data_IF_010219168923
#
_entry.id   IF_010219168923
#
_cell.length_a   1.000
_cell.length_b   1.000
_cell.length_c   1.000
_cell.angle_alpha   90.00
_cell.angle_beta   90.00
_cell.angle_gamma   90.00
#
_symmetry.space_group_name_H-M   'P 1'
#
loop_
_entity.id
_entity.type
_entity.pdbx_description
1 polymer ?
#
# COMPACT_ATOMS: atom_id res chain seq x y z
N UNK A 1 1.48 -2.64 -7.32
CA UNK A 1 2.50 -2.60 -5.80
C UNK A 1 3.60 -3.69 -6.23
N UNK A 2 4.69 -3.47 -5.23
CA UNK A 2 5.50 -4.17 -5.41
C UNK A 2 5.84 -4.98 -3.61
N UNK A 3 6.07 -6.50 -3.77
CA UNK A 3 6.74 -7.10 -2.89
C UNK A 3 8.24 -7.41 -2.99
N UNK A 4 9.17 -7.69 -1.88
CA UNK A 4 10.33 -7.91 -2.27
C UNK A 4 10.63 -8.71 -0.65
N UNK A 5 12.07 -8.93 -1.00
CA UNK A 5 12.93 -9.69 -0.03
C UNK A 5 12.47 -9.45 1.43
N UNK A 6 11.89 -8.16 1.92
CA UNK A 6 11.38 -7.26 3.25
C UNK A 6 10.08 -8.10 3.87
N UNK A 7 9.48 -8.70 3.11
CA UNK A 7 8.00 -9.36 3.33
C UNK A 7 8.13 -10.56 2.96
N UNK A 8 8.52 -10.89 1.33
CA UNK A 8 8.00 -12.61 0.52
C UNK A 8 8.39 -13.52 1.74
N UNK A 9 9.72 -12.90 2.92
CA UNK A 9 9.46 -14.60 3.68
C UNK A 9 8.36 -14.85 4.55
N UNK A 10 7.44 -13.94 4.86
CA UNK A 10 6.15 -13.54 5.48
C UNK A 10 5.21 -14.76 4.89
N UNK A 11 4.94 -14.36 3.84
CA UNK A 11 3.79 -15.05 2.59
C UNK A 11 4.50 -16.47 2.75
N UNK A 12 5.61 -17.07 2.06
CA UNK A 12 6.67 -18.42 2.08
C UNK A 12 6.12 -19.10 3.78
N UNK A 13 6.55 -18.12 4.70
CA UNK A 13 5.93 -19.13 5.91
C UNK A 13 4.35 -19.13 6.08
N UNK A 14 3.61 -18.70 5.60
CA UNK A 14 2.02 -18.55 5.41
C UNK A 14 2.10 -19.81 4.08
N UNK A 15 2.90 -20.38 3.82
CA UNK A 15 1.85 -21.01 2.50
C UNK A 15 1.90 -20.42 1.10
N UNK A 16 1.78 -19.16 1.17
CA UNK A 16 1.28 -18.00 -0.11
C UNK A 16 2.36 -17.64 -0.98
N UNK A 17 3.58 -18.09 -0.77
CA UNK A 17 4.83 -17.74 -1.77
C UNK A 17 4.29 -17.80 -3.37
N UNK A 18 3.87 -19.16 -3.58
CA UNK A 18 3.56 -19.76 -4.72
C UNK A 18 2.48 -18.87 -5.61
N UNK A 19 1.46 -18.49 -4.99
CA UNK A 19 0.60 -17.98 -5.30
C UNK A 19 0.45 -16.22 -5.21
N UNK A 20 1.69 -15.84 -4.87
CA UNK A 20 1.76 -14.54 -5.02
C UNK A 20 2.74 -14.61 -6.59
N UNK A 21 3.25 -15.66 -6.09
CA UNK A 21 4.30 -15.64 -8.40
C UNK A 21 3.27 -15.75 -9.35
N UNK A 22 2.24 -16.30 -9.17
CA UNK A 22 1.24 -17.10 -10.47
C UNK A 22 0.17 -15.45 -10.20
N UNK A 23 0.04 -14.45 -9.33
CA UNK A 23 -0.80 -13.68 -9.72
C UNK A 23 0.56 -11.88 -9.90
N UNK A 24 1.55 -12.32 -9.89
CA UNK A 24 2.62 -10.94 -10.44
C UNK A 24 3.73 -11.72 -11.51
N UNK A 25 4.00 -10.38 -12.09
CA UNK A 25 5.36 -10.75 -12.59
C UNK A 25 6.95 -10.20 -11.46
N UNK A 26 7.72 -10.70 -12.30
CA UNK A 26 8.92 -10.27 -11.58
C UNK A 26 9.84 -9.00 -12.31
N UNK A 27 10.08 -7.79 -11.26
CA UNK A 27 10.70 -6.51 -11.99
C UNK A 27 11.87 -6.60 -11.70
N UNK A 28 12.32 -6.61 -13.47
CA UNK A 28 13.71 -6.72 -13.48
C UNK A 28 14.59 -5.32 -13.34
N UNK A 29 14.32 -4.63 -14.04
CA UNK A 29 14.38 -3.08 -13.73
C UNK A 29 13.60 -1.99 -13.31
N UNK A 30 13.70 -0.44 -12.72
CA UNK A 30 12.98 0.58 -13.02
C UNK A 30 14.02 1.13 -13.98
N UNK A 31 13.12 1.86 -14.50
CA UNK A 31 13.61 2.95 -15.48
C UNK A 31 12.94 3.70 -15.30
N UNK A 32 14.24 5.13 -14.95
CA UNK A 32 13.66 6.23 -14.61
C UNK A 32 14.34 7.48 -16.47
N UNK A 33 13.04 8.11 -16.34
CA UNK A 33 12.64 9.09 -17.49
C UNK A 33 12.68 10.45 -17.13
N UNK A 34 13.25 11.38 -17.46
CA UNK A 34 13.17 13.00 -17.08
C UNK A 34 11.67 13.30 -17.97
N UNK A 35 11.02 14.55 -17.79
CA UNK A 35 9.85 15.05 -18.23
C UNK A 35 9.45 14.95 -20.22
N UNK A 36 11.35 14.78 -20.70
CA UNK A 36 11.16 14.84 -22.08
C UNK A 36 11.18 13.42 -22.57
N UNK A 37 11.00 12.37 -21.99
CA UNK A 37 10.82 10.59 -21.61
C UNK A 37 12.59 10.70 -22.54
N UNK A 38 13.57 11.64 -21.87
CA UNK A 38 14.86 11.17 -21.89
C UNK A 38 15.28 10.27 -20.71
N UNK A 39 16.10 9.20 -20.75
CA UNK A 39 16.62 8.59 -19.78
C UNK A 39 17.41 9.38 -18.85
N UNK A 40 17.19 9.19 -17.36
CA UNK A 40 18.28 9.47 -16.74
C UNK A 40 18.94 8.42 -15.94
N UNK A 41 18.20 7.57 -15.74
CA UNK A 41 19.06 6.65 -15.22
C UNK A 41 17.99 5.01 -15.17
N UNK A 42 18.23 4.32 -14.18
CA UNK A 42 17.89 3.48 -13.38
C UNK A 42 18.06 2.30 -12.32
N UNK A 43 17.30 1.24 -11.98
CA UNK A 43 17.89 0.59 -10.86
C UNK A 43 17.31 -1.10 -11.19
N UNK A 44 18.83 -1.77 -11.75
CA UNK A 44 18.63 -2.91 -11.76
C UNK A 44 18.53 -3.89 -10.69
N UNK A 45 17.72 -4.67 -10.84
CA UNK A 45 16.82 -5.75 -9.84
C UNK A 45 17.41 -7.19 -9.62
N UNK A 46 17.92 -7.63 -11.47
CA UNK A 46 18.20 -8.81 -11.94
C UNK A 46 18.91 -9.50 -11.09
N UNK A 47 19.87 -9.11 -10.03
CA UNK A 47 20.43 -10.16 -8.86
C UNK A 47 20.02 -10.00 -7.78
N UNK A 48 19.12 -9.43 -7.38
CA UNK A 48 18.35 -9.74 -6.69
C UNK A 48 17.97 -11.16 -5.87
N UNK A 49 17.35 -12.11 -6.73
CA UNK A 49 17.12 -13.62 -6.35
C UNK A 49 18.04 -14.00 -5.97
N UNK A 50 19.53 -13.56 -6.64
CA UNK A 50 20.61 -14.41 -6.03
C UNK A 50 21.37 -13.85 -4.57
N UNK A 51 21.12 -12.66 -4.59
CA UNK A 51 21.74 -11.58 -3.40
C UNK A 51 20.98 -11.33 -2.02
N UNK A 52 19.29 -11.76 -2.35
CA UNK A 52 18.37 -11.64 -1.37
C UNK A 52 17.52 -12.83 -1.27
N UNK A 53 17.98 -14.15 -1.79
CA UNK A 53 16.97 -15.20 -2.25
C UNK A 53 15.48 -14.71 -3.02
N UNK A 54 14.83 -13.91 -3.03
CA UNK A 54 13.84 -13.28 -3.58
C UNK A 54 14.20 -12.62 -4.60
N UNK A 55 13.03 -12.74 -5.76
CA UNK A 55 13.00 -11.63 -7.04
C UNK A 55 11.90 -10.50 -5.89
N UNK A 56 11.75 -9.41 -7.07
CA UNK A 56 11.10 -8.57 -6.68
C UNK A 56 9.90 -8.63 -7.60
N UNK A 57 8.13 -8.31 -7.06
CA UNK A 57 7.28 -9.35 -7.72
C UNK A 57 6.12 -8.15 -7.58
N UNK A 58 5.70 -8.01 -8.62
CA UNK A 58 5.13 -6.40 -9.17
C UNK A 58 3.56 -7.17 -9.19
N UNK A 59 2.47 -6.60 -9.34
CA UNK A 59 1.20 -7.15 -9.44
C UNK A 59 0.45 -5.96 -9.16
N UNK A 60 -1.17 -6.40 -9.62
CA UNK A 60 -2.28 -5.22 -8.97
C UNK A 60 -2.92 -5.29 -7.59
N UNK A 61 -2.83 -3.99 -7.00
CA UNK A 61 -3.02 -4.28 -5.41
C UNK A 61 -4.45 -4.86 -5.24
N UNK A 62 -5.50 -4.98 -6.21
CA UNK A 62 -6.66 -6.09 -5.89
C UNK A 62 -6.38 -7.40 -5.98
N UNK A 63 -5.65 -7.76 -6.22
CA UNK A 63 -4.88 -9.35 -6.20
C UNK A 63 -4.76 -9.36 -5.34
N UNK A 64 -3.76 -9.01 -4.73
CA UNK A 64 -3.26 -9.30 -3.06
C UNK A 64 -4.43 -9.46 -2.27
N UNK A 65 -4.96 -8.17 -2.27
CA UNK A 65 -6.50 -7.96 -1.47
C UNK A 65 -7.27 -9.37 -1.42
N UNK A 66 -7.70 -9.86 -2.43
CA UNK A 66 -8.69 -10.99 -3.05
C UNK A 66 -7.75 -12.32 -2.37
N UNK A 67 -6.58 -12.00 -2.98
CA UNK A 67 -5.72 -13.52 -2.75
C UNK A 67 -5.62 -13.82 -0.28
N UNK A 68 -5.76 -12.19 -0.13
CA UNK A 68 -5.69 -12.46 1.10
C UNK A 68 -6.87 -13.18 2.00
N UNK A 69 -7.95 -12.09 1.44
CA UNK A 69 -8.86 -12.41 1.83
C UNK A 69 -9.66 -13.61 1.79
N UNK A 70 -9.65 -14.42 0.24
CA UNK A 70 -9.22 -15.64 0.46
C UNK A 70 -9.17 -16.52 1.91
N UNK A 71 -8.21 -16.29 2.34
CA UNK A 71 -7.60 -16.95 3.62
C UNK A 71 -8.16 -16.68 4.66
N UNK A 72 -9.32 -16.10 4.55
CA UNK A 72 -9.94 -16.12 5.99
C UNK A 72 -11.44 -16.13 6.09
N UNK A 73 -12.18 -16.79 6.81
CA UNK A 73 -13.73 -17.39 6.03
C UNK A 73 -14.66 -15.76 6.42
N UNK A 74 -15.48 -15.94 5.30
CA UNK A 74 -16.17 -14.72 5.26
C UNK A 74 -17.13 -14.47 6.78
N UNK A 75 -17.23 -15.61 7.18
CA UNK A 75 -18.33 -15.40 8.45
C UNK A 75 -17.67 -14.84 9.75
N UNK A 76 -15.59 -14.93 9.46
CA UNK A 76 -15.28 -13.89 10.48
C UNK A 76 -15.10 -12.62 10.50
N UNK A 77 -15.31 -12.13 9.19
CA UNK A 77 -15.32 -10.76 8.43
C UNK A 77 -16.42 -9.88 8.56
N UNK A 78 -16.71 -9.17 9.27
CA UNK A 78 -17.90 -7.80 9.81
C UNK A 78 -17.47 -6.45 8.82
N UNK A 79 -17.71 -6.21 7.38
CA UNK A 79 -18.15 -5.22 6.56
C UNK A 79 -18.51 -4.21 7.22
N UNK A 80 -18.14 -2.81 6.74
CA UNK A 80 -18.99 -1.85 7.73
C UNK A 80 -18.91 -1.57 8.92
N UNK A 81 -18.23 -1.92 9.65
CA UNK A 81 -17.48 -1.30 11.02
C UNK A 81 -16.62 -0.68 11.08
N UNK A 82 -16.83 0.72 11.05
CA UNK A 82 -15.57 2.06 11.55
C UNK A 82 -15.46 1.97 12.85
N UNK A 83 -14.44 1.99 13.26
CA UNK A 83 -14.36 1.82 15.33
C UNK A 83 -14.19 3.26 15.35
N UNK A 84 -14.97 3.85 16.61
CA UNK A 84 -14.98 4.92 17.16
C UNK A 84 -14.38 5.00 18.47
N UNK A 85 -14.26 4.09 18.90
CA UNK A 85 -13.36 4.37 20.22
C UNK A 85 -13.70 2.73 20.66
N UNK A 86 -12.62 2.93 21.78
CA UNK A 86 -12.08 1.93 22.22
C UNK A 86 -11.76 1.63 23.62
N UNK A 87 -12.00 1.13 24.71
CA UNK A 87 -12.14 1.48 25.98
C UNK A 87 -11.42 -0.30 26.33
N UNK A 88 -10.39 0.10 27.40
CA UNK A 88 -9.97 -1.50 28.21
C UNK A 88 -10.29 -1.18 29.98
N UNK A 89 -10.78 -1.85 30.19
CA UNK A 89 -10.56 -2.48 31.50
C UNK A 89 -10.10 -3.96 31.79
N UNK A 90 -11.01 -5.04 32.57
CA UNK A 90 -10.75 -6.19 31.94
C UNK A 90 -10.40 -6.73 30.35
N UNK A 91 -11.48 -6.69 29.73
CA UNK A 91 -11.40 -6.65 28.69
C UNK A 91 -11.81 -5.51 27.41
N UNK A 92 -11.48 -5.45 25.78
CA UNK A 92 -11.60 -4.63 25.34
C UNK A 92 -12.55 -4.24 24.84
N UNK A 93 -13.20 -3.27 24.87
CA UNK A 93 -14.93 -2.90 24.23
C UNK A 93 -14.34 -2.19 23.70
N UNK A 94 -15.13 -2.35 22.06
CA UNK A 94 -15.17 -1.55 20.92
C UNK A 94 -16.48 -1.02 20.64
N UNK A 95 -16.43 0.39 20.15
CA UNK A 95 -17.80 1.09 19.54
C UNK A 95 -17.71 1.54 18.09
N UNK A 96 -19.06 1.12 17.69
CA UNK A 96 -18.50 1.01 15.66
C UNK A 96 -19.63 2.45 15.51
N UNK A 97 -19.72 2.79 14.18
CA UNK A 97 -20.12 3.74 13.38
C UNK A 97 -21.57 3.68 13.52
N UNK A 98 -22.12 2.45 13.38
CA UNK A 98 -23.17 1.94 13.45
C UNK A 98 -24.20 1.06 14.15
N UNK A 99 -23.58 2.44 15.39
CA UNK A 99 -23.60 1.27 16.79
C UNK A 99 -23.24 0.22 16.97
N UNK A 100 -23.13 -0.51 16.74
CA UNK A 100 -22.86 -1.66 16.98
C UNK A 100 -21.53 -1.92 17.60
N UNK A 101 -21.35 -2.49 19.35
CA UNK A 101 -20.42 -2.76 19.84
C UNK A 101 -19.71 -4.43 19.55
N UNK A 102 -18.72 -4.66 20.27
CA UNK A 102 -17.90 -5.85 20.39
C UNK A 102 -17.39 -5.85 21.69
N UNK A 103 -16.75 -6.86 22.34
CA UNK A 103 -15.91 -7.08 23.24
C UNK A 103 -14.79 -8.42 23.27
N UNK A 104 -13.60 -8.26 23.39
CA UNK A 104 -12.75 -8.71 23.45
C UNK A 104 -11.39 -8.94 24.26
N UNK A 105 -10.43 -10.16 24.33
CA UNK A 105 -9.33 -10.29 25.05
C UNK A 105 -8.31 -9.13 24.51
N UNK A 106 -8.19 -9.33 23.40
CA UNK A 106 -7.17 -8.64 22.61
C UNK A 106 -7.94 -7.70 21.42
N UNK A 107 -7.25 -6.34 21.17
CA UNK A 107 -7.43 -6.02 20.15
C UNK A 107 -6.00 -5.60 19.56
N UNK A 108 -6.30 -5.84 17.77
CA UNK A 108 -5.03 -5.81 17.17
C UNK A 108 -5.38 -4.60 15.65
N UNK A 109 -4.91 -3.29 16.45
CA UNK A 109 -4.70 -1.88 15.01
C UNK A 109 -4.42 -2.44 14.15
N UNK A 110 -5.07 -2.84 12.88
CA UNK A 110 -4.22 -2.97 11.28
C UNK A 110 -5.27 -1.76 10.34
N UNK A 111 -5.75 -0.68 11.27
CA UNK A 111 -6.89 -0.20 10.57
C UNK A 111 -5.66 1.06 9.90
N UNK A 112 -4.66 0.83 9.18
CA UNK A 112 -4.05 1.84 8.65
C UNK A 112 -3.13 3.30 8.94
N UNK A 113 -3.30 4.15 8.42
CA UNK A 113 -2.65 5.14 8.43
C UNK A 113 -3.22 6.43 9.60
N UNK A 114 -4.55 6.66 9.29
CA UNK A 114 -5.59 6.79 10.13
C UNK A 114 -6.21 6.06 11.07
N UNK A 115 -5.76 5.28 11.92
CA UNK A 115 -6.18 4.33 12.73
C UNK A 115 -7.17 4.87 13.67
N UNK A 116 -8.60 4.90 14.20
CA UNK A 116 -9.10 4.83 15.20
C UNK A 116 -8.49 3.92 16.44
N UNK A 117 -8.00 3.06 16.40
CA UNK A 117 -7.77 2.33 17.24
C UNK A 117 -6.27 3.09 18.47
N UNK A 118 -5.50 3.24 17.28
CA UNK A 118 -4.23 4.35 17.83
C UNK A 118 -4.44 5.63 18.71
N UNK A 119 -5.58 6.16 17.97
CA UNK A 119 -5.83 7.89 18.33
C UNK A 119 -6.82 6.90 20.22
N UNK A 120 -7.45 6.50 19.86
CA UNK A 120 -8.01 5.89 21.21
C UNK A 120 -7.01 5.60 22.28
N UNK A 121 -6.01 4.52 22.05
CA UNK A 121 -4.81 4.90 22.50
C UNK A 121 -3.83 6.00 22.81
N UNK A 122 -3.89 6.68 21.66
CA UNK A 122 -3.38 7.92 22.38
C UNK A 122 -3.86 8.66 23.48
N UNK A 123 -5.27 9.23 22.92
CA UNK A 123 -5.93 10.06 24.64
C UNK A 123 -5.72 8.96 25.78
N UNK A 124 -5.62 7.98 25.83
CA UNK A 124 -5.56 7.24 27.40
C UNK A 124 -4.44 7.71 27.72
N UNK A 125 -3.08 7.58 26.41
CA UNK A 125 -1.87 8.01 27.11
C UNK A 125 -1.61 9.05 27.40
N UNK A 126 -1.97 9.82 26.68
CA UNK A 126 -2.65 11.59 27.07
C UNK A 126 -2.92 11.95 28.26
N UNK A 127 -3.94 11.17 29.02
CA UNK A 127 -5.24 11.50 30.06
C UNK A 127 -3.89 10.60 31.11
N UNK A 128 -2.93 10.24 30.95
CA UNK A 128 -1.71 9.81 31.95
C UNK A 128 -0.90 10.63 31.96
N UNK A 129 -0.60 11.38 30.93
CA UNK A 129 0.86 12.48 30.93
C UNK A 129 2.13 11.43 30.28
N UNK A 130 1.17 10.39 29.90
CA UNK A 130 2.88 9.02 28.72
C UNK A 130 3.09 9.08 27.74
N UNK A 131 2.27 9.87 26.84
CA UNK A 131 1.87 10.37 25.54
C UNK A 131 3.64 10.76 25.05
N UNK A 132 4.35 10.66 24.04
CA UNK A 132 5.78 10.89 23.81
C UNK A 132 4.97 12.25 22.81
N UNK A 133 5.48 13.52 23.17
CA UNK A 133 5.30 14.43 22.53
C UNK A 133 5.70 14.36 20.60
N UNK A 134 6.96 13.89 20.10
CA UNK A 134 7.12 13.37 19.21
C UNK A 134 5.70 12.19 18.75
N UNK A 135 5.25 11.75 19.12
CA UNK A 135 4.04 10.71 18.61
C UNK A 135 2.85 11.91 18.06
N UNK A 136 2.97 13.05 18.61
CA UNK A 136 1.80 14.21 17.93
C UNK A 136 2.39 15.13 16.97
N UNK A 137 3.50 14.56 16.40
CA UNK A 137 4.29 15.60 15.14
C UNK A 137 3.41 14.89 13.74
N UNK A 138 3.14 16.22 13.26
CA UNK A 138 2.41 15.73 11.95
C UNK A 138 3.38 15.81 10.80
N UNK A 139 2.68 14.54 10.08
CA UNK A 139 3.72 13.79 8.58
C UNK A 139 3.75 15.91 7.89
N UNK A 140 4.91 16.13 7.70
CA UNK A 140 4.84 17.35 6.63
C UNK A 140 5.12 16.97 5.66
N UNK A 141 5.22 16.09 5.05
CA UNK A 141 5.15 15.80 3.17
C UNK A 141 4.10 15.23 2.93
N UNK A 142 3.22 15.61 2.13
CA UNK A 142 2.28 15.53 1.82
C UNK A 142 2.21 14.93 0.01
N UNK A 143 1.98 13.98 -0.37
CA UNK A 143 1.60 13.40 -2.13
C UNK A 143 -0.34 14.03 -2.22
N UNK A 144 -0.32 14.35 -3.39
CA UNK A 144 -1.88 13.76 -4.27
C UNK A 144 -1.11 12.85 -4.99
N UNK A 145 -1.60 11.62 -5.08
CA UNK A 145 -1.86 10.27 -6.18
C UNK A 145 -2.94 9.91 -7.15
N UNK A 146 -3.16 9.86 -7.45
CA UNK A 146 -3.84 9.12 -8.77
C UNK A 146 -3.51 8.07 -9.41
N UNK A 147 -4.13 6.91 -9.66
CA UNK A 147 -3.76 5.75 -9.49
C UNK A 147 -4.64 4.79 -10.50
N UNK A 148 -4.39 3.99 -11.00
CA UNK A 148 -5.21 2.71 -11.74
C UNK A 148 -4.80 1.92 -12.19
N UNK A 149 -5.58 1.13 -12.65
CA UNK A 149 -5.49 -0.01 -13.28
C UNK A 149 -5.97 -0.27 -15.08
N UNK A 150 -5.15 0.01 -16.03
CA UNK A 150 -5.18 -0.28 -17.82
C UNK A 150 -5.56 -1.57 -18.10
N UNK A 151 -6.54 -1.77 -18.76
CA UNK A 151 -6.27 -3.05 -19.23
C UNK A 151 -6.21 -2.56 -21.03
N UNK A 152 -5.22 -2.28 -21.91
CA UNK A 152 -5.19 -1.82 -23.51
C UNK A 152 -6.01 -2.72 -24.23
N UNK A 153 -7.37 -2.04 -24.83
CA UNK A 153 -8.17 -3.05 -26.15
C UNK A 153 -7.64 -3.88 -27.26
N UNK A 154 -6.26 -3.22 -27.64
CA UNK A 154 -5.36 -4.12 -28.59
C UNK A 154 -3.85 -4.14 -28.01
N UNK A 155 -3.62 -5.28 -27.30
CA UNK A 155 -2.47 -5.65 -26.36
C UNK A 155 -1.50 -5.87 -27.46
N UNK A 156 -1.68 -6.35 -28.56
CA UNK A 156 -0.70 -6.28 -29.74
C UNK A 156 0.39 -5.14 -30.22
N UNK A 157 -0.72 -3.98 -30.10
CA UNK A 157 0.07 -2.71 -30.39
C UNK A 157 1.42 -2.46 -28.90
N UNK A 158 1.26 -3.21 -27.76
CA UNK A 158 2.24 -3.20 -26.39
C UNK A 158 2.72 -5.03 -26.51
N UNK A 159 3.55 -5.08 -27.43
CA UNK A 159 3.91 -6.67 -27.29
C UNK A 159 4.92 -6.76 -25.86
N UNK A 160 5.44 -5.70 -25.15
CA UNK A 160 5.94 -5.64 -24.02
C UNK A 160 5.17 -6.41 -22.75
N UNK A 161 3.81 -6.27 -23.18
CA UNK A 161 2.82 -6.69 -22.13
C UNK A 161 2.68 -8.21 -22.04
N UNK A 162 3.47 -9.00 -22.99
CA UNK A 162 3.64 -10.48 -22.86
C UNK A 162 4.62 -11.15 -22.92
N UNK A 163 5.25 -10.51 -22.08
CA UNK A 163 6.62 -10.63 -21.34
C UNK A 163 6.38 -11.23 -20.02
N UNK A 164 7.46 -12.16 -19.82
CA UNK A 164 7.09 -13.29 -18.46
C UNK A 164 7.94 -11.92 -17.36
N UNK A 165 7.98 -10.86 -17.21
CA UNK A 165 8.38 -9.93 -16.55
C UNK A 165 8.00 -8.26 -17.09
N UNK A 166 7.89 -7.98 -15.81
CA UNK A 166 7.20 -6.28 -15.03
C UNK A 166 8.33 -5.23 -15.74
N UNK A 167 8.04 -4.27 -17.16
CA UNK A 167 8.04 -3.35 -17.55
C UNK A 167 7.77 -2.27 -16.67
N UNK A 168 8.86 -1.76 -15.90
CA UNK A 168 8.77 -0.31 -14.98
C UNK A 168 9.38 0.67 -15.14
N UNK A 169 8.72 1.67 -15.65
CA UNK A 169 9.14 3.30 -16.01
C UNK A 169 8.57 4.18 -15.06
N UNK A 170 9.16 4.99 -14.52
CA UNK A 170 9.12 6.40 -13.72
C UNK A 170 9.56 7.42 -14.59
N UNK A 171 8.72 8.04 -14.55
CA UNK A 171 8.90 9.70 -15.36
C UNK A 171 9.48 10.87 -14.02
N UNK A 172 10.60 11.06 -14.36
CA UNK A 172 10.31 12.18 -12.65
C UNK A 172 9.97 13.72 -13.77
N UNK A 173 9.12 14.36 -13.21
CA UNK A 173 8.47 15.51 -13.69
C UNK A 173 9.08 16.60 -13.03
N UNK A 174 8.72 18.06 -13.39
CA UNK A 174 9.11 19.47 -12.61
C UNK A 174 7.83 19.63 -11.95
N UNK A 175 7.81 20.55 -10.54
CA UNK A 175 7.34 21.33 -9.98
C UNK A 175 6.40 19.59 -8.89
N UNK A 176 7.38 18.49 -8.87
CA UNK A 176 6.88 17.56 -7.78
C UNK A 176 6.17 16.29 -7.84
N UNK A 177 5.93 16.92 -9.81
CA UNK A 177 5.10 15.64 -10.75
C UNK A 177 5.81 14.35 -10.55
N UNK A 178 5.23 13.19 -10.19
CA UNK A 178 6.03 12.26 -10.79
C UNK A 178 4.30 11.55 -11.72
N UNK A 179 5.16 10.17 -13.14
CA UNK A 179 4.42 9.56 -13.54
C UNK A 179 5.05 8.13 -13.35
N UNK A 180 4.74 6.94 -12.65
CA UNK A 180 4.34 5.54 -13.16
C UNK A 180 3.59 4.78 -14.20
N UNK A 181 4.52 4.00 -14.73
CA UNK A 181 3.41 2.52 -15.69
C UNK A 181 4.85 1.80 -15.22
N UNK A 182 3.82 0.83 -15.11
CA UNK A 182 4.72 -0.56 -15.08
C UNK A 182 3.37 -2.20 -15.27
N UNK A 183 3.81 -2.92 -16.02
CA UNK A 183 3.30 -4.00 -16.66
C UNK A 183 2.89 -5.04 -15.37
N UNK A 184 1.59 -5.35 -15.06
CA UNK A 184 1.06 -6.51 -14.33
C UNK A 184 0.32 -7.86 -15.13
N UNK A 185 0.26 -8.73 -14.71
CA UNK A 185 -0.32 -9.96 -15.31
C UNK A 185 -1.68 -9.84 -16.48
N UNK A 186 -1.83 -10.69 -17.13
CA UNK A 186 -3.69 -10.44 -17.69
C UNK A 186 -3.31 -8.86 -18.77
N UNK A 187 -1.99 -8.72 -19.23
CA UNK A 187 -2.17 -7.74 -20.40
C UNK A 187 -2.38 -6.32 -19.85
N UNK A 188 -1.90 -6.08 -18.33
CA UNK A 188 -2.84 -5.26 -17.44
C UNK A 188 -1.47 -4.17 -17.49
N UNK A 189 -1.41 -2.80 -17.33
CA UNK A 189 -0.76 -1.29 -16.71
C UNK A 189 -1.37 -1.02 -15.58
N UNK A 190 -0.61 -1.35 -14.20
CA UNK A 190 -0.91 -0.44 -13.31
C UNK A 190 0.24 1.30 -13.80
N UNK A 191 -0.80 2.39 -13.41
CA UNK A 191 0.00 3.62 -13.73
C UNK A 191 -0.28 4.54 -12.59
N UNK A 192 0.33 5.48 -12.22
CA UNK A 192 0.34 6.30 -11.41
C UNK A 192 0.54 7.90 -11.94
N UNK A 193 -0.16 8.88 -10.97
CA UNK A 193 0.65 10.29 -11.08
C UNK A 193 0.41 10.49 -9.55
N UNK A 194 1.14 11.28 -9.48
CA UNK A 194 1.99 11.83 -8.36
C UNK A 194 2.55 13.20 -8.35
N UNK A 195 1.84 13.85 -7.34
CA UNK A 195 2.50 15.26 -7.30
C UNK A 195 2.89 15.66 -5.48
N UNK A 196 3.96 16.37 -5.16
CA UNK A 196 4.52 15.88 -4.14
C UNK A 196 4.03 17.75 -3.90
N UNK A 197 3.02 18.09 -2.97
CA UNK A 197 2.63 19.30 -2.10
C UNK A 197 3.57 19.63 -1.68
N UNK A 198 3.85 21.58 -1.42
CA UNK A 198 4.44 21.78 -0.94
C UNK A 198 4.36 21.91 0.90
N UNK A 199 4.96 21.91 2.26
CA UNK A 199 4.40 22.29 3.40
C UNK A 199 3.13 22.54 3.61
N UNK A 200 2.93 23.74 3.21
CA UNK A 200 2.32 24.65 3.14
C UNK A 200 0.35 24.01 2.90
N UNK A 201 0.87 23.48 1.40
CA UNK A 201 -0.09 22.66 0.82
C UNK A 201 -1.00 21.37 1.39
N UNK A 202 0.14 20.51 1.83
CA UNK A 202 0.53 19.28 2.54
C UNK A 202 -0.52 19.45 3.86
N UNK A 203 -0.50 20.86 4.76
CA UNK A 203 -1.17 21.26 6.13
C UNK A 203 -2.52 21.08 5.35
N UNK A 204 -2.99 21.68 4.21
CA UNK A 204 -4.62 22.23 3.77
C UNK A 204 -5.53 21.05 3.71
N UNK A 205 -4.72 19.93 3.05
CA UNK A 205 -4.93 18.06 2.65
C UNK A 205 -4.94 17.55 3.77
N UNK A 206 -4.84 17.92 5.20
CA UNK A 206 -4.52 16.86 6.22
C UNK A 206 -6.07 16.13 6.13
N UNK A 207 -5.72 15.12 6.10
CA UNK A 207 -6.94 13.71 6.05
C UNK A 207 -8.08 14.36 7.85
N UNK A 208 -8.83 14.55 7.65
CA UNK A 208 -9.88 14.60 8.90
C UNK A 208 -10.88 13.34 9.38
N UNK A 209 -10.63 12.64 10.05
CA UNK A 209 -11.48 11.31 10.26
C UNK A 209 -13.07 11.97 10.73
N UNK A 210 -13.14 13.27 11.13
CA UNK A 210 -14.65 13.68 10.39
C UNK A 210 -15.48 12.94 9.12
N UNK A 211 -14.67 12.74 8.39
CA UNK A 211 -15.06 12.68 7.23
C UNK A 211 -15.68 10.94 7.22
#
# INVERSE_FOLDING_TARGET
>A
MSLGASVLPVFEQLGLLEEIERISLPSRSVEMYNRKLKPIGGIDQRAHKTLLGYENYIFARPRLYDLMLKQVPPEKISFGKKILTTEKENRVHISCSDNTSYEGDILIGADGAYSGVRQSLYKRMDDKGVLPSIDLENFSIGFVSMVGVAKPKDPDKYPQLKDTFSHFSVVVGEGGRNYAAVSVPDNQICWGLGIQLSVAEAKDQQFRNSE
#
